data_IF_576185508669
#
_entry.id   IF_576185508669
#
_cell.length_a   1.000
_cell.length_b   1.000
_cell.length_c   1.000
_cell.angle_alpha   90.00
_cell.angle_beta   90.00
_cell.angle_gamma   90.00
#
_symmetry.space_group_name_H-M   'P 1'
#
loop_
_entity.id
_entity.type
_entity.pdbx_description
1 polymer ?
#
# COMPACT_ATOMS: atom_id res chain seq x y z
N UNK A 1 -34.20 -31.99 16.88
CA UNK A 1 -32.90 -32.07 16.10
C UNK A 1 -32.16 -30.77 16.64
N UNK A 2 -30.92 -31.08 17.53
CA UNK A 2 -30.46 -30.10 18.02
C UNK A 2 -29.43 -29.23 17.58
N UNK A 3 -29.99 -27.44 17.22
CA UNK A 3 -29.33 -26.39 16.51
C UNK A 3 -27.65 -26.90 16.86
N UNK A 4 -26.85 -26.64 15.78
CA UNK A 4 -25.41 -26.89 15.69
C UNK A 4 -24.99 -25.46 16.49
N UNK A 5 -23.98 -25.17 17.41
CA UNK A 5 -23.54 -24.32 18.10
C UNK A 5 -23.26 -23.08 16.97
N UNK A 6 -22.85 -23.15 15.58
CA UNK A 6 -22.54 -22.38 14.32
C UNK A 6 -23.83 -21.71 13.97
N UNK A 7 -24.81 -22.82 13.75
CA UNK A 7 -26.52 -22.06 13.01
C UNK A 7 -26.87 -21.03 14.58
N UNK A 8 -26.87 -21.33 16.19
CA UNK A 8 -27.01 -20.45 16.78
C UNK A 8 -25.89 -19.18 16.89
N UNK A 9 -24.95 -19.16 16.45
CA UNK A 9 -23.27 -18.22 16.03
C UNK A 9 -24.05 -17.19 15.11
N UNK A 10 -24.84 -17.76 13.81
CA UNK A 10 -25.38 -17.32 12.73
C UNK A 10 -26.02 -16.40 12.44
N UNK A 11 -27.33 -16.64 13.42
CA UNK A 11 -28.74 -16.52 13.95
C UNK A 11 -28.74 -15.19 14.87
N UNK A 12 -27.39 -15.20 15.76
CA UNK A 12 -27.32 -14.35 16.66
C UNK A 12 -26.62 -13.25 16.59
N UNK A 13 -25.71 -13.14 15.24
CA UNK A 13 -24.70 -12.22 14.35
C UNK A 13 -25.64 -11.79 13.24
N UNK A 14 -26.74 -12.52 12.51
CA UNK A 14 -27.16 -12.05 11.17
C UNK A 14 -28.68 -11.52 11.61
N UNK A 15 -29.25 -11.83 12.61
CA UNK A 15 -30.52 -12.24 12.38
C UNK A 15 -31.57 -13.14 11.63
N UNK A 16 -32.75 -13.35 11.88
CA UNK A 16 -33.22 -14.00 10.74
C UNK A 16 -33.64 -13.15 9.61
N UNK A 17 -32.73 -12.68 8.77
CA UNK A 17 -32.71 -12.16 7.24
C UNK A 17 -32.80 -13.51 6.53
N UNK A 18 -33.88 -13.86 6.35
CA UNK A 18 -34.50 -14.37 5.29
C UNK A 18 -36.14 -15.25 5.60
N UNK A 19 -37.15 -14.60 6.27
CA UNK A 19 -38.64 -14.63 5.87
C UNK A 19 -39.35 -13.34 6.17
N UNK A 20 -39.37 -12.79 4.91
CA UNK A 20 -40.52 -11.89 4.63
C UNK A 20 -40.70 -11.08 3.59
N UNK A 21 -40.00 -11.99 2.84
CA UNK A 21 -41.59 -11.21 1.34
C UNK A 21 -42.38 -11.79 1.12
N UNK A 22 -43.24 -10.54 2.21
CA UNK A 22 -44.88 -10.70 1.49
C UNK A 22 -45.40 -9.92 3.02
N UNK A 23 -46.15 -8.82 2.58
CA UNK A 23 -47.20 -8.12 3.18
C UNK A 23 -46.87 -6.61 3.81
N UNK A 24 -47.39 -5.58 2.58
CA UNK A 24 -48.31 -5.08 2.86
C UNK A 24 -48.03 -3.62 4.29
N UNK A 25 -47.67 -2.10 3.51
CA UNK A 25 -48.14 -1.39 3.45
C UNK A 25 -48.05 -0.03 5.00
N UNK A 26 -47.27 0.93 4.82
CA UNK A 26 -47.92 1.86 6.03
C UNK A 26 -46.43 2.77 6.26
N UNK A 27 -46.65 3.86 6.49
CA UNK A 27 -45.51 4.97 6.70
C UNK A 27 -45.01 5.06 8.16
N UNK A 28 -43.50 5.27 8.26
CA UNK A 28 -43.27 6.34 9.32
C UNK A 28 -41.75 6.46 8.54
N UNK A 29 -41.41 7.31 8.50
CA UNK A 29 -40.20 8.06 7.94
C UNK A 29 -40.09 9.57 8.51
N UNK A 30 -38.54 9.77 9.50
CA UNK A 30 -37.52 9.28 9.34
C UNK A 30 -37.03 9.61 10.73
N UNK A 31 -35.49 9.40 11.57
CA UNK A 31 -34.28 10.22 10.40
C UNK A 31 -33.44 9.92 10.40
N UNK A 32 -32.76 10.07 9.30
CA UNK A 32 -31.41 9.98 9.09
C UNK A 32 -29.81 9.44 9.62
N UNK A 33 -28.75 8.68 8.59
CA UNK A 33 -28.12 8.62 9.35
C UNK A 33 -27.42 7.19 9.87
N UNK A 34 -27.27 6.59 8.87
CA UNK A 34 -25.82 6.21 9.01
C UNK A 34 -25.45 5.85 7.55
N UNK A 35 -24.56 6.80 7.30
CA UNK A 35 -23.80 6.58 5.80
C UNK A 35 -23.60 5.24 6.09
N UNK A 36 -23.90 4.42 4.84
CA UNK A 36 -23.10 3.53 4.15
C UNK A 36 -21.58 4.09 4.31
N UNK A 37 -20.97 3.77 5.11
CA UNK A 37 -19.61 3.84 5.07
C UNK A 37 -19.10 3.11 4.18
N UNK A 38 -19.29 3.26 2.83
CA UNK A 38 -18.49 2.28 1.99
C UNK A 38 -17.06 2.16 2.18
N UNK A 39 -17.04 1.20 3.19
CA UNK A 39 -15.23 0.80 3.45
C UNK A 39 -14.62 0.77 2.02
N UNK A 40 -14.53 1.85 1.50
CA UNK A 40 -13.31 2.35 0.42
C UNK A 40 -12.29 1.13 0.86
N UNK A 41 -12.31 0.59 0.43
CA UNK A 41 -11.19 -1.26 0.27
C UNK A 41 -10.07 -0.49 -0.33
N UNK A 42 -8.78 -0.11 0.51
CA UNK A 42 -7.36 1.31 0.50
C UNK A 42 -6.90 -0.30 -0.26
N UNK A 43 -6.45 0.15 -1.46
CA UNK A 43 -6.11 -0.58 -2.19
C UNK A 43 -4.49 -0.79 -1.98
N UNK A 44 -4.30 -2.02 -1.40
CA UNK A 44 -2.90 -2.26 -0.94
C UNK A 44 -1.74 -2.84 -2.89
N UNK A 45 -0.83 -1.51 -2.83
CA UNK A 45 0.59 -1.91 -3.11
C UNK A 45 1.57 -2.09 -3.02
N UNK A 46 2.09 -2.94 -3.87
CA UNK A 46 3.93 -3.39 -3.49
C UNK A 46 4.68 -3.27 -4.87
N UNK A 47 5.70 -2.37 -4.41
CA UNK A 47 6.39 -1.66 -5.44
C UNK A 47 7.87 -2.58 -5.14
N UNK A 48 8.71 -2.04 -6.07
CA UNK A 48 10.38 -2.62 -6.04
C UNK A 48 10.58 -0.99 -6.55
N UNK A 49 11.42 -0.63 -5.16
CA UNK A 49 12.38 0.95 -5.31
C UNK A 49 13.47 0.56 -5.27
N UNK A 50 14.23 1.04 -6.38
CA UNK A 50 15.81 1.45 -6.13
C UNK A 50 16.27 2.48 -5.91
N UNK A 51 17.07 2.74 -4.45
CA UNK A 51 17.85 3.72 -4.03
C UNK A 51 19.28 3.86 -4.90
N UNK A 52 19.80 4.65 -5.33
CA UNK A 52 21.50 5.08 -5.71
C UNK A 52 21.59 5.92 -4.16
N UNK A 53 22.72 5.26 -3.88
CA UNK A 53 23.47 5.80 -2.38
C UNK A 53 25.03 5.41 -2.75
N UNK A 54 25.80 5.67 -1.59
CA UNK A 54 27.33 5.16 -1.49
C UNK A 54 27.07 4.21 -0.47
N UNK A 55 27.80 2.70 -0.63
CA UNK A 55 27.60 1.92 -0.43
C UNK A 55 28.89 1.95 1.30
N UNK A 56 28.75 2.18 2.44
CA UNK A 56 29.80 2.00 3.03
C UNK A 56 31.11 1.51 3.34
N UNK A 57 31.05 0.38 3.21
CA UNK A 57 31.48 -1.31 2.82
C UNK A 57 33.13 -0.65 1.53
N UNK A 58 32.42 -0.26 1.04
CA UNK A 58 33.36 -0.46 -0.67
C UNK A 58 33.49 1.18 -0.76
N UNK A 59 32.93 2.12 0.21
CA UNK A 59 32.70 3.57 -0.43
C UNK A 59 32.90 3.95 -1.93
N UNK A 60 31.84 3.29 -2.40
CA UNK A 60 31.51 3.56 -3.78
C UNK A 60 29.93 3.26 -4.17
N UNK A 61 29.65 4.61 -5.11
CA UNK A 61 28.59 4.39 -5.28
C UNK A 61 27.48 2.78 -5.57
N UNK A 62 26.56 2.28 -4.99
CA UNK A 62 25.61 1.45 -5.29
C UNK A 62 24.35 1.14 -5.67
N UNK A 63 23.40 0.65 -5.76
CA UNK A 63 22.17 0.52 -5.75
C UNK A 63 21.64 -0.63 -4.99
N UNK A 64 20.88 -0.17 -3.71
CA UNK A 64 20.04 -0.69 -2.61
C UNK A 64 18.76 -0.59 -3.13
N UNK A 65 18.25 -2.15 -3.67
CA UNK A 65 16.93 -3.07 -4.02
C UNK A 65 15.64 -3.09 -2.76
N UNK A 66 14.84 -2.45 -2.54
CA UNK A 66 13.87 -2.88 -1.77
C UNK A 66 12.43 -3.05 -1.87
N UNK A 67 11.25 -3.82 -1.26
CA UNK A 67 10.24 -4.08 -1.89
C UNK A 67 9.35 -3.07 -1.02
N UNK A 68 8.78 -2.13 -1.07
CA UNK A 68 7.84 -1.29 -0.47
C UNK A 68 6.20 -1.65 -0.19
N UNK A 69 5.66 -2.75 0.01
CA UNK A 69 4.07 -2.24 0.29
C UNK A 69 3.13 -0.99 1.02
N UNK A 70 2.79 -0.33 0.51
CA UNK A 70 2.17 0.50 0.66
C UNK A 70 0.71 0.77 0.13
N UNK A 71 -0.35 1.56 0.50
CA UNK A 71 -1.88 2.01 0.08
C UNK A 71 -1.23 2.80 -0.92
N UNK A 72 -2.54 2.69 -1.80
CA UNK A 72 -2.25 3.76 -3.12
C UNK A 72 -2.44 5.39 -2.77
N UNK A 73 -2.95 5.93 -1.71
CA UNK A 73 -2.90 6.77 -1.06
C UNK A 73 -1.54 7.07 -0.79
N UNK A 74 -0.55 6.03 -0.10
CA UNK A 74 0.98 6.43 0.69
C UNK A 74 1.88 6.31 -0.73
N UNK A 75 1.16 5.91 -2.01
CA UNK A 75 2.31 5.56 -2.96
C UNK A 75 1.93 7.02 -3.81
N UNK A 76 0.97 7.74 -3.92
CA UNK A 76 0.79 8.91 -4.64
C UNK A 76 0.50 9.92 -3.61
N UNK A 77 0.54 9.96 -2.51
CA UNK A 77 0.78 11.43 -1.43
C UNK A 77 2.36 11.45 -1.42
N UNK A 78 3.04 12.91 -1.58
CA UNK A 78 4.34 12.97 -0.98
C UNK A 78 5.66 11.67 -1.25
N UNK A 79 5.01 10.58 -1.87
CA UNK A 79 6.17 9.28 -2.42
C UNK A 79 7.02 8.93 -1.05
N UNK A 80 5.58 8.87 -0.56
CA UNK A 80 6.23 8.32 1.07
C UNK A 80 6.74 6.81 0.74
N UNK A 81 6.50 5.74 0.12
CA UNK A 81 7.39 4.63 -0.30
C UNK A 81 8.55 4.87 -0.84
N UNK A 82 9.15 6.02 -1.15
CA UNK A 82 10.40 6.64 -1.55
C UNK A 82 11.38 6.12 -0.85
N UNK A 83 10.71 7.51 0.45
CA UNK A 83 11.22 7.97 1.88
C UNK A 83 11.27 6.76 2.48
N UNK A 84 10.40 5.83 2.66
CA UNK A 84 10.77 4.44 3.16
C UNK A 84 11.77 3.67 3.21
N UNK A 85 12.03 3.86 1.46
CA UNK A 85 13.23 2.67 0.99
C UNK A 85 14.33 3.58 1.07
N UNK A 86 14.56 4.48 1.45
CA UNK A 86 15.82 5.50 1.39
C UNK A 86 16.42 5.76 2.86
N UNK A 87 15.08 4.94 3.87
CA UNK A 87 15.47 5.08 5.33
C UNK A 87 15.93 3.39 5.63
N UNK A 88 15.64 2.92 4.58
CA UNK A 88 15.88 1.04 4.55
C UNK A 88 17.07 1.16 3.93
N UNK A 89 17.60 2.13 3.54
CA UNK A 89 18.91 1.80 1.91
C UNK A 89 20.18 2.24 3.66
N UNK A 90 19.67 3.54 4.48
CA UNK A 90 20.44 3.90 5.45
C UNK A 90 20.86 2.95 6.58
N UNK A 91 19.80 2.15 6.93
CA UNK A 91 19.62 1.08 7.76
C UNK A 91 20.77 -0.13 7.22
N UNK A 92 20.85 -0.39 6.18
CA UNK A 92 21.57 -1.27 5.25
C UNK A 92 23.20 -0.89 4.94
N UNK A 93 23.39 0.38 5.67
CA UNK A 93 24.77 0.93 5.37
C UNK A 93 24.85 1.60 3.78
N UNK A 94 23.98 1.98 3.71
CA UNK A 94 23.97 3.43 2.29
C UNK A 94 23.86 4.55 2.88
N UNK A 95 25.08 5.16 2.41
CA UNK A 95 25.06 6.77 3.11
C UNK A 95 24.67 7.64 1.93
N UNK A 96 24.30 8.92 2.50
CA UNK A 96 24.02 10.08 1.34
C UNK A 96 22.92 9.08 0.07
N UNK A 97 21.36 8.62 0.21
CA UNK A 97 20.95 8.75 -0.96
C UNK A 97 20.24 9.45 -1.59
N UNK A 98 20.93 9.49 -3.06
CA UNK A 98 21.29 10.82 -3.83
C UNK A 98 19.61 10.64 -4.89
N UNK A 99 19.26 9.20 -4.89
CA UNK A 99 17.75 9.49 -6.13
C UNK A 99 17.14 8.02 -5.37
N UNK A 100 15.83 8.27 -5.51
CA UNK A 100 15.18 7.01 -5.38
C UNK A 100 13.95 6.89 -5.78
N UNK A 101 13.76 5.66 -6.70
CA UNK A 101 12.31 5.70 -7.85
C UNK A 101 12.17 4.46 -7.75
N UNK A 102 10.95 4.01 -8.14
CA UNK A 102 9.93 2.06 -8.39
C UNK A 102 9.88 2.04 -9.86
N UNK A 103 9.92 0.84 -10.23
CA UNK A 103 9.98 0.37 -11.07
C UNK A 103 9.04 0.48 -11.76
N UNK A 104 7.65 1.55 -11.46
CA UNK A 104 6.73 1.42 -12.39
C UNK A 104 6.68 2.73 -13.11
N UNK A 105 7.91 3.60 -13.17
CA UNK A 105 8.62 4.53 -13.26
C UNK A 105 9.09 4.44 -14.79
N UNK A 106 8.61 4.27 -15.98
CA UNK A 106 9.05 4.16 -17.51
C UNK A 106 10.24 4.51 -17.77
N UNK A 107 10.78 4.89 -17.30
CA UNK A 107 12.60 5.08 -17.26
C UNK A 107 13.10 4.27 -16.83
N UNK A 108 13.24 3.89 -15.54
CA UNK A 108 14.80 3.57 -14.05
C UNK A 108 15.66 3.09 -14.84
N UNK A 109 15.41 1.88 -15.95
CA UNK A 109 16.85 1.90 -16.54
C UNK A 109 17.80 2.66 -17.24
N UNK A 110 16.96 3.48 -17.76
CA UNK A 110 17.34 4.70 -18.77
C UNK A 110 18.16 5.51 -17.73
N UNK A 111 17.08 6.44 -16.61
CA UNK A 111 17.75 7.22 -15.69
C UNK A 111 19.26 6.27 -15.27
N UNK A 112 19.24 5.05 -14.54
CA UNK A 112 20.44 4.40 -13.84
C UNK A 112 21.70 4.52 -14.72
N UNK A 113 21.23 4.36 -16.14
CA UNK A 113 22.23 4.13 -17.22
C UNK A 113 23.07 5.37 -17.47
N UNK A 114 22.16 6.38 -17.12
CA UNK A 114 22.82 7.99 -17.39
C UNK A 114 23.70 8.00 -16.24
N UNK A 115 23.45 7.80 -14.88
CA UNK A 115 23.73 7.51 -13.67
C UNK A 115 25.32 7.26 -13.88
N UNK A 116 25.17 5.90 -13.94
CA UNK A 116 26.47 5.10 -14.14
C UNK A 116 27.27 5.54 -15.35
N UNK A 117 26.91 5.79 -16.68
CA UNK A 117 27.59 6.14 -17.32
C UNK A 117 28.26 7.57 -18.16
N UNK A 118 27.70 8.20 -16.58
CA UNK A 118 28.31 10.00 -16.88
C UNK A 118 30.23 9.75 -16.53
N UNK A 119 30.54 10.03 -16.64
CA UNK A 119 32.02 10.20 -16.14
C UNK A 119 32.11 10.93 -15.25
N UNK A 120 32.85 10.06 -13.98
CA UNK A 120 33.13 10.89 -12.59
C UNK A 120 34.02 12.32 -13.27
N UNK A 121 33.32 13.27 -13.32
CA UNK A 121 34.05 14.36 -14.33
C UNK A 121 35.23 15.07 -12.98
N UNK A 122 36.54 15.26 -13.60
CA UNK A 122 38.08 15.25 -12.21
C UNK A 122 37.90 16.49 -11.84
#
# INVERSE_FOLDING_TARGET
MSESPFEARLKAAYGDVYENSKQSGSEIAPPLRTESVMQMQEKVITVNVYVLGINIEYNEPDIFVTHVTCTEQEYYEEGLHLIMAEERAKQNGFVDPMFSFDERERNVIGKLGRLFSAPLSP
#
